data_IF_064352592015
#
_entry.id   IF_064352592015
#
_cell.length_a   1.000
_cell.length_b   1.000
_cell.length_c   1.000
_cell.angle_alpha   90.00
_cell.angle_beta   90.00
_cell.angle_gamma   90.00
#
_symmetry.space_group_name_H-M   'P 1'
#
loop_
_entity.id
_entity.type
_entity.pdbx_description
1 polymer ?
#
# COMPACT_ATOMS: atom_id res chain seq x y z
N UNK A 1 12.24 1.50 -55.09
CA UNK A 1 11.88 0.91 -53.71
C UNK A 1 12.70 1.11 -52.34
N UNK A 2 12.80 2.36 -51.52
CA UNK A 2 13.73 2.11 -50.90
C UNK A 2 13.00 1.43 -49.39
N UNK A 3 14.08 0.26 -49.52
CA UNK A 3 13.16 -0.80 -47.77
C UNK A 3 13.06 -0.23 -47.22
N UNK A 4 12.53 -0.34 -46.31
CA UNK A 4 12.05 0.32 -44.90
C UNK A 4 13.28 -0.44 -43.56
N UNK A 5 13.76 -0.05 -43.30
CA UNK A 5 14.99 -0.05 -42.30
C UNK A 5 13.70 -0.37 -40.47
N UNK A 6 13.39 -1.20 -39.90
CA UNK A 6 12.50 -1.84 -38.33
C UNK A 6 13.68 -1.18 -37.64
N UNK A 7 15.04 -1.75 -37.48
CA UNK A 7 15.87 -1.27 -36.77
C UNK A 7 15.90 -0.11 -34.95
N UNK A 8 15.52 1.01 -36.38
CA UNK A 8 15.52 2.51 -35.33
C UNK A 8 14.06 2.15 -34.67
N UNK A 9 12.85 1.95 -34.95
CA UNK A 9 11.90 2.15 -34.49
C UNK A 9 11.86 0.88 -32.86
N UNK A 10 12.49 -0.09 -33.48
CA UNK A 10 12.77 -1.29 -32.95
C UNK A 10 13.75 -0.56 -31.50
N UNK A 11 14.85 -0.03 -31.58
CA UNK A 11 15.54 0.50 -30.50
C UNK A 11 14.69 1.33 -29.89
N UNK A 12 13.98 2.28 -30.63
CA UNK A 12 12.93 3.22 -29.55
C UNK A 12 11.66 2.50 -29.47
N UNK A 13 11.35 1.93 -29.33
CA UNK A 13 10.52 0.74 -28.46
C UNK A 13 11.27 0.07 -27.32
N UNK A 14 12.24 -0.19 -27.36
CA UNK A 14 13.26 -0.85 -26.18
C UNK A 14 13.55 -0.11 -24.84
N UNK A 15 13.92 1.50 -25.77
CA UNK A 15 13.71 2.77 -24.73
C UNK A 15 12.54 2.95 -24.11
N UNK A 16 12.13 3.67 -24.97
CA UNK A 16 9.93 3.24 -23.73
C UNK A 16 9.98 2.61 -23.10
N UNK A 17 10.39 1.26 -23.16
CA UNK A 17 9.91 0.32 -22.38
C UNK A 17 10.83 0.33 -21.11
N UNK A 18 11.70 0.24 -21.65
CA UNK A 18 13.13 0.45 -20.27
C UNK A 18 12.41 1.96 -18.94
N UNK A 19 12.39 3.00 -19.80
CA UNK A 19 11.68 4.31 -19.05
C UNK A 19 10.27 4.00 -18.42
N UNK A 20 9.50 3.59 -19.09
CA UNK A 20 8.14 2.86 -18.25
C UNK A 20 8.13 2.19 -16.93
N UNK A 21 9.08 0.64 -17.03
CA UNK A 21 9.52 0.43 -16.16
C UNK A 21 10.93 0.88 -14.91
N UNK A 22 11.47 1.43 -15.54
CA UNK A 22 12.05 2.80 -14.46
C UNK A 22 10.80 4.20 -13.53
N UNK A 23 10.12 4.18 -14.45
CA UNK A 23 8.24 5.05 -13.68
C UNK A 23 8.02 4.31 -13.07
N UNK A 24 7.86 3.02 -13.65
CA UNK A 24 6.83 2.05 -12.51
C UNK A 24 7.55 1.67 -11.34
N UNK A 25 8.79 1.50 -11.46
CA UNK A 25 9.85 1.57 -10.17
C UNK A 25 9.38 2.70 -9.04
N UNK A 26 10.18 3.92 -9.93
CA UNK A 26 9.87 5.32 -8.62
C UNK A 26 8.30 5.04 -8.22
N UNK A 27 7.37 5.03 -8.85
CA UNK A 27 6.05 5.02 -8.28
C UNK A 27 5.83 3.95 -7.18
N UNK A 28 6.21 2.58 -7.75
CA UNK A 28 5.61 1.66 -6.58
C UNK A 28 6.62 1.94 -5.73
N UNK A 29 7.86 2.24 -5.30
CA UNK A 29 8.68 3.04 -4.24
C UNK A 29 7.92 3.62 -3.72
N UNK A 30 7.27 4.58 -3.58
CA UNK A 30 5.88 4.96 -3.07
C UNK A 30 5.10 4.91 -2.30
N UNK A 31 5.00 3.79 -2.52
CA UNK A 31 4.01 2.28 -1.75
C UNK A 31 4.76 1.63 -0.83
N UNK A 32 6.17 2.54 -0.35
CA UNK A 32 6.34 1.94 1.06
C UNK A 32 5.28 1.55 2.05
N UNK A 33 5.60 0.02 2.53
CA UNK A 33 4.75 -0.04 3.51
C UNK A 33 4.86 0.75 5.04
N UNK A 34 4.11 1.18 5.08
CA UNK A 34 3.68 2.14 5.98
C UNK A 34 4.28 1.65 7.72
N UNK A 35 5.02 2.29 8.09
CA UNK A 35 5.74 1.90 9.64
C UNK A 35 4.28 1.54 10.21
N UNK A 36 3.76 0.30 11.35
CA UNK A 36 2.67 0.36 12.00
C UNK A 36 2.77 1.56 13.20
N UNK A 37 4.05 1.33 13.65
CA UNK A 37 4.96 2.20 14.53
C UNK A 37 5.00 3.47 14.89
N UNK A 38 4.61 4.52 13.22
CA UNK A 38 5.27 5.32 12.99
C UNK A 38 4.10 6.17 14.00
N UNK A 39 4.06 7.42 14.97
CA UNK A 39 3.78 8.01 15.87
C UNK A 39 2.26 8.60 14.92
N UNK A 40 2.71 9.72 13.92
CA UNK A 40 1.43 9.99 13.42
C UNK A 40 0.22 8.87 12.97
N UNK A 41 0.19 7.47 13.29
CA UNK A 41 -0.92 6.30 13.64
C UNK A 41 -1.84 6.51 14.66
N UNK A 42 -1.00 7.53 15.69
CA UNK A 42 -1.65 7.36 16.89
C UNK A 42 -1.75 8.78 17.81
N UNK A 43 -3.00 9.23 17.88
CA UNK A 43 -3.54 10.56 18.88
C UNK A 43 -2.71 9.95 20.44
N UNK A 44 -2.69 11.08 20.71
CA UNK A 44 -2.09 11.28 22.19
C UNK A 44 -2.89 10.29 23.36
N UNK A 45 -4.41 10.18 22.89
CA UNK A 45 -4.71 9.49 23.92
C UNK A 45 -4.83 7.23 23.26
N UNK A 46 -3.87 7.40 22.44
CA UNK A 46 -3.57 5.73 22.08
C UNK A 46 -4.42 5.40 20.96
N UNK A 47 -5.65 6.28 20.42
CA UNK A 47 -6.55 5.98 19.46
C UNK A 47 -6.06 6.62 17.94
N UNK A 48 -6.44 5.19 17.06
CA UNK A 48 -5.81 5.45 15.71
C UNK A 48 -6.51 6.75 15.15
N UNK A 49 -5.43 7.36 14.49
CA UNK A 49 -5.82 8.67 13.21
C UNK A 49 -6.39 7.82 12.19
N UNK A 50 -6.85 8.77 11.09
CA UNK A 50 -7.50 8.32 9.85
C UNK A 50 -6.20 7.20 9.34
N UNK A 51 -4.95 7.91 9.04
CA UNK A 51 -3.81 7.87 8.65
C UNK A 51 -3.40 5.96 9.19
N UNK A 52 -3.89 5.83 10.54
CA UNK A 52 -3.45 4.56 11.40
C UNK A 52 -4.69 3.66 10.88
N UNK A 53 -6.15 4.13 10.77
CA UNK A 53 -6.45 2.90 10.37
C UNK A 53 -6.72 2.43 9.41
N UNK A 54 -5.95 3.11 8.31
CA UNK A 54 -5.61 2.82 7.03
C UNK A 54 -4.31 1.78 6.76
N UNK A 55 -3.07 2.14 8.06
CA UNK A 55 -2.58 1.49 7.99
C UNK A 55 -2.85 0.09 8.44
N UNK A 56 -3.58 0.38 9.72
CA UNK A 56 -4.12 -1.56 10.03
C UNK A 56 -4.95 -1.93 9.09
N UNK A 57 -5.42 -1.06 8.28
CA UNK A 57 -5.96 -2.24 7.29
C UNK A 57 -5.43 -2.35 6.36
N UNK A 58 -4.24 -2.09 5.66
CA UNK A 58 -3.31 -2.22 4.79
C UNK A 58 -2.44 -4.09 5.74
N UNK A 59 -2.33 -3.99 6.73
CA UNK A 59 -1.65 -5.03 7.26
C UNK A 59 -2.80 -6.57 7.60
N UNK A 60 -4.02 -6.04 7.72
CA UNK A 60 -5.03 -6.63 7.17
C UNK A 60 -5.13 -7.08 5.56
N UNK A 61 -4.73 -6.56 4.84
CA UNK A 61 -5.19 -6.69 3.14
C UNK A 61 -3.77 -7.59 2.92
N UNK A 62 -2.86 -7.35 3.92
CA UNK A 62 -1.88 -8.52 3.64
C UNK A 62 -1.94 -9.97 4.34
N UNK A 63 -3.07 -10.11 4.74
CA UNK A 63 -3.23 -11.40 5.10
C UNK A 63 -3.07 -11.26 6.84
N UNK A 64 -2.50 -10.23 7.74
CA UNK A 64 -2.10 -10.81 9.32
C UNK A 64 -3.32 -10.37 9.98
N UNK A 65 -3.26 -11.89 10.98
CA UNK A 65 -4.22 -12.02 11.99
C UNK A 65 -4.56 -10.49 12.79
N UNK A 66 -5.60 -10.72 13.51
CA UNK A 66 -5.95 -9.50 14.20
C UNK A 66 -4.68 -9.51 15.82
N UNK A 67 -4.46 -10.34 15.48
CA UNK A 67 -3.17 -10.70 16.62
C UNK A 67 -1.66 -9.82 16.52
N UNK A 68 -1.85 -10.28 15.24
CA UNK A 68 -0.25 -10.03 14.54
C UNK A 68 -0.13 -8.41 14.42
N UNK A 69 -1.35 -7.63 13.88
CA UNK A 69 -2.02 -5.81 13.86
C UNK A 69 -1.80 -5.75 15.25
N UNK A 70 -2.27 -6.39 16.39
CA UNK A 70 -2.25 -6.17 17.60
C UNK A 70 -0.54 -5.80 18.03
N UNK A 71 -0.23 -6.71 17.25
CA UNK A 71 1.23 -6.41 18.02
C UNK A 71 2.10 -5.38 17.02
N UNK A 72 1.89 -5.48 16.04
CA UNK A 72 2.58 -4.47 15.24
C UNK A 72 2.26 -3.01 15.67
N UNK A 73 1.04 -2.86 15.39
CA UNK A 73 0.61 -1.45 15.54
C UNK A 73 0.53 -1.23 17.41
N UNK A 74 1.19 -1.97 18.49
CA UNK A 74 0.80 -1.86 19.70
C UNK A 74 -0.56 -1.34 20.17
N UNK A 75 -1.43 -1.83 19.75
CA UNK A 75 -2.84 -1.61 20.17
C UNK A 75 -3.48 -2.98 21.17
N UNK A 76 -4.58 -2.65 21.67
CA UNK A 76 -5.08 -3.69 22.36
C UNK A 76 -5.91 -4.69 21.27
N UNK A 77 -5.78 -6.27 21.40
CA UNK A 77 -6.21 -7.20 20.74
C UNK A 77 -8.09 -6.76 20.55
N UNK A 78 -8.38 -6.04 21.15
CA UNK A 78 -9.86 -5.83 21.30
C UNK A 78 -10.15 -4.31 20.38
N UNK A 79 -9.11 -3.65 20.53
CA UNK A 79 -9.19 -2.83 19.15
C UNK A 79 -8.77 -3.57 17.49
N UNK A 80 -7.76 -3.89 17.72
CA UNK A 80 -7.72 -5.27 16.61
C UNK A 80 -8.97 -5.76 16.02
N UNK A 81 -9.69 -6.52 16.59
CA UNK A 81 -10.77 -6.94 16.53
C UNK A 81 -11.75 -6.00 16.30
N UNK A 82 -12.36 -5.03 16.56
CA UNK A 82 -13.21 -4.00 16.32
C UNK A 82 -12.65 -3.71 14.77
N UNK A 83 -11.64 -3.21 14.54
CA UNK A 83 -10.43 -2.75 13.36
C UNK A 83 -10.80 -3.81 12.18
N UNK A 84 -10.90 -5.07 12.32
CA UNK A 84 -11.20 -6.23 11.48
C UNK A 84 -12.53 -6.24 11.41
N UNK A 85 -13.39 -6.24 12.17
CA UNK A 85 -14.74 -6.21 11.45
C UNK A 85 -15.55 -4.65 10.66
N UNK A 86 -14.79 -3.45 11.14
CA UNK A 86 -14.75 -2.32 10.14
C UNK A 86 -14.32 -2.72 9.07
N UNK A 87 -12.81 -3.31 8.60
CA UNK A 87 -12.41 -3.44 7.53
C UNK A 87 -12.86 -4.53 6.53
N UNK A 88 -13.90 -5.63 7.41
CA UNK A 88 -14.12 -6.67 6.33
C UNK A 88 -16.00 -5.52 6.15
N UNK A 89 -16.54 -4.59 6.41
CA UNK A 89 -17.49 -3.86 6.57
C UNK A 89 -17.12 -2.94 5.01
N UNK A 90 -15.88 -2.69 5.12
CA UNK A 90 -15.73 -1.78 3.61
C UNK A 90 -15.26 -2.51 2.68
N UNK A 91 -15.25 -3.89 2.38
CA UNK A 91 -14.88 -4.43 1.52
C UNK A 91 -14.05 -5.62 1.67
N UNK A 92 -13.15 -5.46 2.79
CA UNK A 92 -11.82 -6.69 2.90
C UNK A 92 -11.20 -6.89 2.50
N UNK A 93 -10.15 -7.46 1.79
CA UNK A 93 -9.03 -7.43 0.61
C UNK A 93 -9.49 -6.78 -0.29
N UNK A 94 -10.81 -6.32 -0.94
CA UNK A 94 -10.91 -5.68 -2.33
C UNK A 94 -11.63 -4.39 -2.15
N UNK A 95 -11.88 -4.15 -0.75
CA UNK A 95 -12.02 -2.54 -0.22
C UNK A 95 -10.73 -1.38 -1.33
N UNK A 96 -11.48 -0.03 -1.88
CA UNK A 96 -10.58 1.11 -1.85
C UNK A 96 -9.16 0.63 -0.67
N UNK A 97 -8.26 1.44 -1.27
CA UNK A 97 -7.46 1.76 -0.39
C UNK A 97 -7.58 3.55 -0.14
N UNK A 98 -7.65 4.34 1.02
CA UNK A 98 -7.67 5.26 1.29
C UNK A 98 -6.25 5.95 1.06
N UNK A 99 -5.79 7.39 0.47
CA UNK A 99 -4.63 7.79 0.72
C UNK A 99 -3.85 8.03 2.25
N UNK A 100 -2.52 7.99 2.26
CA UNK A 100 -2.01 8.24 3.63
C UNK A 100 -1.32 9.91 3.91
N UNK A 101 -2.46 10.12 4.28
CA UNK A 101 -2.15 11.80 4.82
C UNK A 101 -1.05 11.67 5.81
#
# INVERSE_FOLDING_TARGET
>A
MTQYDPAPAIALIASIQTQLDRLKALVQTSQATPDPKDARNKLPDGKLTPRGVEVCYRLFDAGKTRYAVSEAMGISYGAATYRYGAWEKEGGPDREKQPLA
#
